data_IF_722537920957
#
_entry.id   IF_722537920957
#
_cell.length_a   1.000
_cell.length_b   1.000
_cell.length_c   1.000
_cell.angle_alpha   90.00
_cell.angle_beta   90.00
_cell.angle_gamma   90.00
#
_symmetry.space_group_name_H-M   'P 1'
#
loop_
_entity.id
_entity.type
_entity.pdbx_description
1 polymer ?
#
# COMPACT_ATOMS: atom_id res chain seq x y z
N UNK A 1 19.67 -9.34 -17.06
CA UNK A 1 18.75 -9.93 -17.55
C UNK A 1 17.77 -8.74 -17.28
N UNK A 2 17.09 -7.58 -18.49
CA UNK A 2 16.02 -6.31 -18.40
C UNK A 2 14.76 -7.31 -17.96
N UNK A 3 13.69 -6.53 -17.45
CA UNK A 3 12.40 -7.41 -17.49
C UNK A 3 11.74 -5.87 -17.97
N UNK A 4 11.80 -5.78 -19.45
CA UNK A 4 10.62 -5.16 -19.89
C UNK A 4 9.66 -5.35 -19.16
N UNK A 5 8.78 -4.58 -18.85
CA UNK A 5 7.57 -4.62 -18.33
C UNK A 5 6.23 -4.30 -19.17
N UNK A 6 5.48 -4.58 -19.83
CA UNK A 6 4.43 -4.06 -21.02
C UNK A 6 3.84 -2.97 -19.83
N UNK A 7 3.91 -1.46 -20.62
CA UNK A 7 2.91 -0.49 -20.02
C UNK A 7 1.03 -0.71 -20.38
N UNK A 8 1.13 -1.29 -19.46
CA UNK A 8 -0.51 -0.64 -18.81
C UNK A 8 -0.48 -1.72 -17.20
N UNK A 9 -0.40 -0.70 -16.52
CA UNK A 9 -0.83 -1.02 -14.94
C UNK A 9 -1.11 -1.98 -14.68
N UNK A 10 -0.01 -3.69 -14.91
CA UNK A 10 -0.06 -4.51 -14.69
C UNK A 10 0.77 -4.66 -13.57
N UNK A 11 1.99 -3.81 -13.30
CA UNK A 11 3.50 -3.26 -12.91
C UNK A 11 2.44 -3.08 -11.29
N UNK A 12 1.65 -2.28 -10.79
CA UNK A 12 0.97 -1.72 -10.41
C UNK A 12 -0.03 -2.87 -9.11
N UNK A 13 -0.74 -3.83 -9.90
CA UNK A 13 -0.61 -4.81 -9.46
C UNK A 13 -0.13 -6.00 -8.90
N UNK A 14 0.92 -6.21 -9.08
CA UNK A 14 1.83 -6.90 -8.83
C UNK A 14 2.44 -6.42 -7.19
N UNK A 15 2.72 -4.92 -7.19
CA UNK A 15 3.37 -4.07 -6.32
C UNK A 15 2.20 -4.47 -5.46
N UNK A 16 0.72 -4.56 -5.57
CA UNK A 16 -0.30 -4.34 -4.19
C UNK A 16 -0.23 -5.73 -3.80
N UNK A 17 0.32 -6.67 -3.81
CA UNK A 17 0.79 -7.85 -2.65
C UNK A 17 2.10 -7.37 -2.20
N UNK A 18 2.47 -6.65 -1.94
CA UNK A 18 3.47 -6.11 -0.56
C UNK A 18 2.93 -7.00 0.56
N UNK A 19 3.81 -7.64 1.72
CA UNK A 19 2.92 -8.72 2.33
C UNK A 19 2.83 -7.47 3.30
N UNK A 20 1.87 -7.97 4.83
CA UNK A 20 1.54 -7.01 5.87
C UNK A 20 2.33 -6.99 6.66
N UNK A 21 3.36 -6.54 7.19
CA UNK A 21 4.00 -6.48 8.77
C UNK A 21 3.36 -7.24 10.01
N UNK A 22 3.79 -8.06 10.62
CA UNK A 22 3.31 -8.25 11.99
C UNK A 22 2.48 -7.36 12.59
N UNK A 23 1.35 -6.85 12.92
CA UNK A 23 0.45 -6.15 13.81
C UNK A 23 1.26 -5.32 15.20
N UNK A 24 2.37 -5.97 16.00
CA UNK A 24 3.02 -5.34 16.59
C UNK A 24 4.15 -4.43 16.21
N UNK A 25 4.50 -4.39 14.75
CA UNK A 25 5.69 -3.75 14.56
C UNK A 25 4.82 -2.28 14.55
N UNK A 26 5.88 -1.20 14.95
CA UNK A 26 6.04 -0.47 15.10
C UNK A 26 5.38 0.61 13.43
N UNK A 27 4.69 1.50 13.84
CA UNK A 27 4.65 2.73 12.39
C UNK A 27 5.71 3.54 12.22
N UNK A 28 6.30 3.59 11.63
CA UNK A 28 7.32 4.63 11.46
C UNK A 28 7.15 5.71 10.11
N UNK A 29 7.32 6.65 10.27
CA UNK A 29 8.31 7.69 9.18
C UNK A 29 8.62 6.59 7.92
N UNK A 30 8.19 7.11 6.63
CA UNK A 30 8.89 6.17 5.27
C UNK A 30 8.48 4.92 5.42
N UNK A 31 6.99 4.52 5.81
CA UNK A 31 6.35 3.45 5.69
C UNK A 31 5.64 3.35 4.81
N UNK A 32 5.53 2.31 4.01
CA UNK A 32 4.31 1.73 3.30
C UNK A 32 3.16 0.99 3.62
N UNK A 33 2.11 1.80 3.50
CA UNK A 33 0.86 1.40 4.27
C UNK A 33 -0.41 1.18 3.05
N UNK A 34 -1.61 0.05 3.61
CA UNK A 34 -2.60 0.13 2.71
C UNK A 34 -4.08 0.11 3.92
N UNK A 35 -5.01 0.49 3.80
CA UNK A 35 -6.16 0.43 4.91
C UNK A 35 -6.67 -0.92 5.09
N UNK A 36 -6.30 -1.24 6.03
CA UNK A 36 -7.11 -2.28 6.75
C UNK A 36 -8.44 -2.92 5.81
N UNK A 37 -8.29 -4.00 5.71
CA UNK A 37 -9.73 -4.42 5.48
C UNK A 37 -11.17 -4.51 6.03
N UNK A 38 -12.12 -3.89 5.65
CA UNK A 38 -13.31 -3.42 6.05
C UNK A 38 -13.19 -1.88 6.92
N UNK A 39 -12.22 -1.26 6.55
CA UNK A 39 -12.23 0.10 6.79
C UNK A 39 -13.16 1.10 5.66
N UNK A 40 -14.37 1.04 5.61
CA UNK A 40 -15.54 1.54 4.69
C UNK A 40 -15.50 3.47 4.84
N UNK A 41 -14.90 3.69 6.00
CA UNK A 41 -14.97 4.85 6.25
C UNK A 41 -14.23 5.63 7.19
N UNK A 42 -12.50 5.80 6.79
CA UNK A 42 -11.97 6.43 7.94
C UNK A 42 -12.37 7.72 8.50
N UNK A 43 -11.54 7.81 9.45
CA UNK A 43 -12.23 9.21 10.70
C UNK A 43 -11.94 10.22 10.09
N UNK A 44 -10.76 10.66 9.34
CA UNK A 44 -10.74 12.05 8.73
C UNK A 44 -11.37 11.65 7.04
N UNK A 45 -12.21 10.87 6.90
CA UNK A 45 -12.50 10.61 4.82
C UNK A 45 -11.44 10.11 4.61
N UNK A 46 -11.50 9.70 3.15
CA UNK A 46 -10.81 9.05 2.24
C UNK A 46 -10.34 9.79 1.23
N UNK A 47 -10.76 11.60 1.56
CA UNK A 47 -9.72 12.42 -0.04
C UNK A 47 -9.44 12.13 -1.17
N UNK A 48 -10.03 11.16 -1.58
CA UNK A 48 -10.00 10.68 -2.57
C UNK A 48 -9.27 9.36 -2.95
N UNK A 49 -8.42 8.85 -1.98
CA UNK A 49 -7.97 7.41 -1.67
C UNK A 49 -9.17 6.02 -1.77
N UNK A 50 -8.81 5.07 -2.58
CA UNK A 50 -9.72 4.03 -2.99
C UNK A 50 -9.11 2.91 -1.38
N UNK A 51 -10.16 1.98 -1.57
CA UNK A 51 -9.74 0.98 -0.12
C UNK A 51 -8.55 0.14 -0.78
N UNK A 52 -8.63 -0.19 -1.88
CA UNK A 52 -7.22 -0.95 -1.90
C UNK A 52 -6.01 -0.20 -2.40
N UNK A 53 -6.02 1.31 -1.87
CA UNK A 53 -4.70 1.94 -2.54
C UNK A 53 -3.91 1.73 -1.59
N UNK A 54 -2.12 1.71 -1.92
CA UNK A 54 -1.34 2.08 -1.06
C UNK A 54 -0.86 3.16 -0.91
N UNK A 55 -0.27 3.96 0.20
CA UNK A 55 0.27 5.03 -0.01
C UNK A 55 1.25 4.94 1.22
N UNK A 56 1.90 6.46 1.37
CA UNK A 56 3.23 6.59 2.00
C UNK A 56 2.85 7.48 3.18
N UNK A 57 3.62 6.49 4.27
CA UNK A 57 3.54 7.49 5.70
C UNK A 57 4.39 8.86 5.50
N UNK A 58 4.13 10.22 5.14
CA UNK A 58 4.88 11.23 5.44
C UNK A 58 5.19 11.72 6.76
N UNK A 59 4.09 11.73 7.82
CA UNK A 59 4.40 12.10 8.71
C UNK A 59 3.66 11.61 10.14
N UNK A 60 4.24 11.14 11.00
CA UNK A 60 3.48 10.40 12.51
C UNK A 60 3.58 11.88 13.29
N UNK A 61 1.59 11.83 13.40
CA UNK A 61 0.95 12.95 14.58
C UNK A 61 1.28 12.16 15.64
N UNK A 62 0.66 12.74 16.50
CA UNK A 62 0.33 12.27 18.48
C UNK A 62 -0.74 11.71 18.07
N UNK A 63 -0.72 10.50 19.33
CA UNK A 63 -2.19 9.72 19.24
C UNK A 63 -2.32 8.88 18.08
N UNK A 64 -1.47 8.73 17.25
CA UNK A 64 -1.55 7.62 16.12
C UNK A 64 -2.01 8.32 14.78
N UNK A 65 -2.14 9.28 14.74
CA UNK A 65 -2.41 9.97 13.58
C UNK A 65 -1.05 10.20 12.81
N UNK A 66 -1.84 10.13 11.62
CA UNK A 66 -0.61 9.82 10.44
C UNK A 66 -1.32 10.94 9.17
N UNK A 67 -0.04 11.40 8.97
CA UNK A 67 -0.32 12.02 6.64
C UNK A 67 -0.01 10.74 5.97
N UNK A 68 -1.06 10.14 4.79
CA UNK A 68 -0.25 9.33 3.88
C UNK A 68 -1.09 9.85 2.78
N UNK A 69 0.10 9.61 2.05
CA UNK A 69 -0.04 10.51 0.67
C UNK A 69 0.14 9.38 -0.68
N UNK A 70 -0.96 9.09 -1.23
CA UNK A 70 -1.77 8.25 -1.79
C UNK A 70 -1.39 8.90 -3.46
N UNK A 71 -1.62 7.98 -4.37
CA UNK A 71 -1.63 8.21 -5.92
C UNK A 71 -2.55 9.20 -6.39
N UNK A 72 -3.75 9.44 -5.58
CA UNK A 72 -5.02 9.83 -5.18
C UNK A 72 -5.15 11.04 -4.79
N UNK A 73 -4.30 11.30 -4.11
CA UNK A 73 -3.74 12.76 -2.87
C UNK A 73 -3.38 12.43 -1.70
N UNK A 74 -3.56 13.18 -0.52
CA UNK A 74 -3.46 13.09 0.80
C UNK A 74 -4.58 12.40 1.58
N UNK A 75 -4.27 11.63 2.61
CA UNK A 75 -5.16 11.48 3.80
C UNK A 75 -4.54 11.58 4.80
N UNK A 76 -5.56 11.74 6.02
CA UNK A 76 -5.27 11.97 7.57
C UNK A 76 -5.54 10.29 7.87
N UNK A 77 -4.97 9.37 8.16
CA UNK A 77 -5.46 7.99 8.88
C UNK A 77 -5.20 7.90 10.38
N UNK A 78 -5.81 7.15 10.74
CA UNK A 78 -5.02 6.45 12.45
C UNK A 78 -4.40 5.13 12.00
N UNK A 79 -2.98 5.02 13.02
CA UNK A 79 -2.98 3.92 12.62
C UNK A 79 -3.38 2.62 12.75
N UNK A 80 -4.78 2.71 13.94
CA UNK A 80 -5.60 1.26 13.80
C UNK A 80 -6.40 0.93 12.54
N UNK A 81 -6.43 1.74 11.28
CA UNK A 81 -7.21 2.00 10.18
C UNK A 81 -6.55 1.57 8.99
N UNK A 82 -4.71 1.38 9.10
CA UNK A 82 -4.05 0.75 8.56
C UNK A 82 -3.19 -0.18 8.80
N UNK A 83 -2.79 -1.23 8.04
CA UNK A 83 -1.59 -1.88 8.09
C UNK A 83 -0.25 -1.58 7.66
N UNK A 84 0.79 -1.64 8.17
CA UNK A 84 2.31 -1.46 7.09
C UNK A 84 1.95 -2.88 6.64
N UNK A 85 2.98 -2.53 5.55
CA UNK A 85 3.77 -3.49 4.20
C UNK A 85 4.60 -3.43 3.89
N UNK A 86 5.58 -4.75 3.26
CA UNK A 86 6.67 -4.74 3.39
C UNK A 86 6.94 -4.66 2.17
N UNK A 87 7.78 -3.56 1.73
CA UNK A 87 8.33 -3.42 0.23
C UNK A 87 9.08 -4.64 -0.11
N UNK A 88 9.09 -4.63 -1.01
CA UNK A 88 9.71 -5.59 -1.88
C UNK A 88 11.33 -5.22 -2.44
N UNK A 89 12.17 -5.69 -2.06
CA UNK A 89 14.20 -5.26 -2.08
C UNK A 89 14.43 -5.71 -3.52
N UNK A 90 15.23 -4.86 -3.82
CA UNK A 90 15.78 -4.68 -5.04
C UNK A 90 17.01 -6.03 -4.81
N UNK A 91 16.20 -6.69 -6.42
CA UNK A 91 17.23 -8.35 -6.36
C UNK A 91 15.97 -9.47 -5.70
N UNK A 92 14.96 -8.89 -4.90
CA UNK A 92 14.43 -9.67 -4.66
C UNK A 92 13.54 -11.10 -5.61
N UNK A 93 13.75 -12.45 -5.72
CA UNK A 93 13.08 -13.13 -6.35
C UNK A 93 10.94 -13.01 -6.47
N UNK A 94 10.40 -13.11 -7.24
CA UNK A 94 8.94 -12.64 -6.93
C UNK A 94 8.48 -13.94 -8.28
N UNK A 95 7.44 -14.23 -7.65
CA UNK A 95 7.11 -15.33 -8.36
C UNK A 95 4.79 -14.77 -8.12
N UNK A 96 4.76 -14.59 -9.53
CA UNK A 96 3.29 -14.45 -9.90
C UNK A 96 2.43 -15.68 -8.69
N UNK A 97 1.11 -14.88 -8.42
CA UNK A 97 0.17 -16.02 -7.62
C UNK A 97 -0.61 -16.90 -9.16
N UNK A 98 -1.02 -17.88 -8.75
CA UNK A 98 -1.25 -19.33 -9.56
C UNK A 98 -2.23 -18.73 -10.44
N UNK A 99 -3.05 -17.26 -9.87
CA UNK A 99 -4.51 -16.69 -10.41
C UNK A 99 -4.58 -15.89 -11.03
N UNK A 100 -2.74 -15.00 -11.19
CA UNK A 100 -3.09 -14.14 -12.12
C UNK A 100 -3.02 -14.62 -13.41
N UNK A 101 -4.51 -13.73 -14.29
CA UNK A 101 -3.93 -14.07 -15.53
C UNK A 101 -3.62 -13.26 -16.13
N UNK A 102 -2.74 -13.31 -17.93
CA UNK A 102 -1.95 -12.46 -18.73
C UNK A 102 -3.56 -11.48 -18.87
N UNK A 103 -3.42 -9.97 -19.14
CA UNK A 103 -4.50 -9.57 -19.88
C UNK A 103 -4.87 -10.07 -21.21
N UNK A 104 -5.98 -10.46 -21.93
CA UNK A 104 -6.58 -10.53 -22.91
C UNK A 104 -6.28 -9.32 -23.74
N UNK A 105 -5.17 -9.69 -24.83
CA UNK A 105 -5.19 -8.33 -25.65
C UNK A 105 -6.06 -8.13 -26.52
#
# INVERSE_FOLDING_TARGET
MAITLPRKDKSAEFIYHLSEADPCTPMGDNTWVKFKRGITTPLHGRLGAKPKSVGFVQTILEKGNMVVTFCSGEARVLASEVVKLIPLDLGQHVRLRKDVREPIT
#
